data_IF_735333330053
#
_entry.id   IF_735333330053
#
_cell.length_a   1.000
_cell.length_b   1.000
_cell.length_c   1.000
_cell.angle_alpha   90.00
_cell.angle_beta   90.00
_cell.angle_gamma   90.00
#
_symmetry.space_group_name_H-M   'P 1'
#
loop_
_entity.id
_entity.type
_entity.pdbx_description
1 polymer ?
#
# COMPACT_ATOMS: atom_id res chain seq x y z
N UNK A 1 -6.70 7.92 -8.32
CA UNK A 1 -7.99 8.08 -8.41
C UNK A 1 -8.62 6.17 -8.44
N UNK A 2 -9.22 6.46 -7.75
CA UNK A 2 -9.77 4.91 -7.15
C UNK A 2 -10.07 4.06 -8.03
N UNK A 3 -9.77 2.99 -9.15
CA UNK A 3 -10.21 1.88 -10.11
C UNK A 3 -11.73 1.59 -9.91
N UNK A 4 -12.87 2.35 -10.28
CA UNK A 4 -14.24 2.18 -9.93
C UNK A 4 -14.30 1.02 -10.32
N UNK A 5 -13.70 -0.01 -11.47
CA UNK A 5 -13.82 -1.46 -11.67
C UNK A 5 -13.39 -2.09 -10.82
N UNK A 6 -12.55 -2.30 -9.96
CA UNK A 6 -12.03 -2.98 -8.83
C UNK A 6 -12.83 -3.49 -7.68
N UNK A 7 -13.57 -4.25 -7.60
CA UNK A 7 -14.86 -4.62 -6.88
C UNK A 7 -14.01 -5.64 -5.81
N UNK A 8 -13.18 -6.28 -5.85
CA UNK A 8 -11.96 -6.71 -4.57
C UNK A 8 -10.98 -6.53 -4.86
N UNK A 9 -9.91 -6.25 -3.98
CA UNK A 9 -8.76 -6.18 -3.61
C UNK A 9 -8.29 -6.65 -2.41
N UNK A 10 -7.68 -7.44 -1.99
CA UNK A 10 -7.19 -8.30 -1.26
C UNK A 10 -5.36 -8.50 -1.17
N UNK A 11 -4.90 -7.75 -0.62
CA UNK A 11 -3.38 -7.48 -0.74
C UNK A 11 -2.84 -8.70 0.40
N UNK A 12 -3.42 -8.76 1.45
CA UNK A 12 -2.90 -10.12 2.17
C UNK A 12 -1.32 -9.22 3.16
N UNK A 13 -1.39 -8.02 3.05
CA UNK A 13 0.14 -7.18 4.02
C UNK A 13 -0.82 -6.39 5.24
N UNK A 14 -1.93 -7.19 5.80
CA UNK A 14 -2.85 -7.05 7.14
C UNK A 14 -2.07 -6.70 8.25
N UNK A 15 -2.33 -6.45 9.18
CA UNK A 15 -1.28 -6.88 10.61
C UNK A 15 -1.85 -8.12 10.38
N UNK A 16 -1.01 -8.94 11.99
CA UNK A 16 -1.59 -10.65 12.57
C UNK A 16 -2.68 -10.70 12.95
N UNK A 17 -4.18 -11.45 12.07
CA UNK A 17 -5.30 -11.45 12.42
C UNK A 17 -5.72 -12.85 12.14
N UNK A 18 -7.62 -12.33 12.22
CA UNK A 18 -7.87 -13.18 11.65
C UNK A 18 -8.81 -12.30 10.20
N UNK A 19 -8.60 -11.19 9.66
CA UNK A 19 -9.19 -10.08 9.15
C UNK A 19 -8.28 -9.96 7.31
N UNK A 20 -8.60 -9.93 6.57
CA UNK A 20 -7.89 -9.47 5.32
C UNK A 20 -8.77 -8.26 5.08
N UNK A 21 -8.28 -7.18 5.12
CA UNK A 21 -8.99 -5.70 4.25
C UNK A 21 -9.04 -5.83 2.98
N UNK A 22 -10.06 -5.25 2.21
CA UNK A 22 -10.51 -4.67 1.38
C UNK A 22 -10.20 -3.74 0.71
N UNK A 23 -8.95 -3.77 -0.11
CA UNK A 23 -8.24 -2.33 -0.67
C UNK A 23 -9.45 -1.88 -1.91
N UNK A 24 -9.93 -2.36 -2.49
CA UNK A 24 -11.38 -1.78 -3.28
C UNK A 24 -12.50 -0.95 -2.25
N UNK A 25 -12.61 -0.28 -3.09
CA UNK A 25 -14.04 0.78 -2.21
C UNK A 25 -15.35 0.10 -1.82
N UNK A 26 -15.31 -1.07 -2.22
CA UNK A 26 -16.63 -2.00 -1.88
C UNK A 26 -16.12 -2.60 -0.17
N UNK A 27 -15.16 -2.69 0.32
CA UNK A 27 -14.87 -2.90 1.62
C UNK A 27 -15.63 -4.26 1.99
N UNK A 28 -15.22 -5.15 0.95
CA UNK A 28 -16.13 -6.53 1.57
C UNK A 28 -14.67 -7.19 1.84
N UNK A 29 -14.27 -6.74 3.25
CA UNK A 29 -12.96 -7.04 3.70
C UNK A 29 -13.26 -8.66 4.31
N UNK A 30 -12.57 -10.07 4.06
CA UNK A 30 -12.29 -11.17 4.53
C UNK A 30 -11.62 -11.76 5.42
N UNK A 31 -12.76 -12.92 6.20
CA UNK A 31 -12.38 -13.11 7.20
C UNK A 31 -11.56 -14.57 6.85
N UNK A 32 -10.37 -15.02 7.78
CA UNK A 32 -9.83 -15.89 7.89
C UNK A 32 -10.29 -17.21 9.02
N UNK A 33 -10.27 -18.15 8.40
CA UNK A 33 -10.87 -19.34 9.28
C UNK A 33 -9.99 -20.58 9.23
N UNK A 34 -10.11 -21.57 10.22
CA UNK A 34 -9.66 -22.91 9.61
C UNK A 34 -8.30 -23.58 9.68
N UNK A 35 -7.29 -22.41 10.47
CA UNK A 35 -6.04 -22.43 10.40
C UNK A 35 -5.04 -21.82 9.15
N UNK A 36 -6.26 -21.12 8.18
CA UNK A 36 -5.49 -20.13 7.40
C UNK A 36 -4.69 -18.74 8.13
N UNK A 37 -3.55 -18.27 7.45
CA UNK A 37 -2.87 -16.83 8.52
C UNK A 37 -2.10 -16.47 7.34
N UNK A 38 -1.65 -15.54 7.95
CA UNK A 38 -0.63 -14.46 7.19
C UNK A 38 1.03 -15.19 7.28
N UNK A 39 1.60 -15.02 5.92
CA UNK A 39 3.18 -14.93 6.03
C UNK A 39 3.94 -14.17 5.07
N UNK A 40 5.07 -14.43 5.54
CA UNK A 40 5.94 -13.73 5.11
C UNK A 40 6.66 -14.40 4.00
N UNK A 41 6.42 -15.43 3.49
CA UNK A 41 6.50 -15.93 2.14
C UNK A 41 5.55 -15.70 1.39
N UNK A 42 5.73 -14.37 0.76
CA UNK A 42 5.37 -13.39 -0.10
C UNK A 42 5.68 -13.16 -1.11
N UNK A 43 4.95 -12.60 -2.59
CA UNK A 43 5.20 -12.17 -3.73
C UNK A 43 5.33 -10.31 -3.63
N UNK A 44 4.49 -9.80 -2.59
CA UNK A 44 5.06 -8.59 -2.25
C UNK A 44 4.47 -8.66 -0.77
N UNK A 45 5.47 -7.55 0.66
CA UNK A 45 5.61 -7.44 1.78
C UNK A 45 4.69 -8.86 2.74
N UNK A 46 3.66 -9.41 2.66
CA UNK A 46 2.68 -10.85 3.23
C UNK A 46 2.08 -11.19 2.35
N UNK A 47 2.20 -12.78 2.70
CA UNK A 47 0.40 -13.16 1.50
C UNK A 47 -0.12 -14.10 2.59
N UNK A 48 -1.47 -14.66 2.04
CA UNK A 48 -2.24 -15.55 2.36
C UNK A 48 -1.82 -17.19 2.11
N UNK A 49 -1.46 -17.75 3.52
CA UNK A 49 -1.08 -19.50 3.24
C UNK A 49 -2.25 -20.02 3.86
N UNK A 50 -3.33 -20.63 2.95
CA UNK A 50 -4.19 -21.13 3.66
C UNK A 50 -4.16 -22.42 4.87
N UNK A 51 -2.97 -23.36 4.60
CA UNK A 51 -2.72 -24.23 5.69
C UNK A 51 -3.55 -25.19 5.80
N UNK A 52 -4.52 -25.40 4.57
CA UNK A 52 -6.07 -26.52 5.04
C UNK A 52 -6.94 -25.44 5.18
N UNK A 53 -7.11 -24.39 5.77
CA UNK A 53 -8.41 -23.63 6.30
C UNK A 53 -8.96 -23.02 5.26
N UNK A 54 -9.80 -21.68 5.15
CA UNK A 54 -10.81 -20.55 4.51
C UNK A 54 -10.35 -19.53 4.56
N UNK A 55 -10.69 -18.60 3.60
CA UNK A 55 -10.33 -17.40 3.56
C UNK A 55 -11.93 -16.74 2.78
N UNK A 56 -12.78 -16.00 3.45
CA UNK A 56 -14.25 -16.02 2.88
C UNK A 56 -14.69 -14.10 3.01
N UNK A 57 -14.71 -13.72 1.67
CA UNK A 57 -15.51 -12.32 1.30
C UNK A 57 -16.86 -12.56 0.76
N UNK A 58 -17.76 -11.59 0.92
CA UNK A 58 -18.84 -11.85 0.33
C UNK A 58 -18.95 -10.73 -1.02
N UNK A 59 -17.86 -10.63 -1.24
CA UNK A 59 -17.91 -9.94 -2.81
C UNK A 59 -17.34 -11.46 -3.66
N UNK A 60 -18.57 -11.62 -5.00
CA UNK A 60 -19.03 -12.94 -5.54
C UNK A 60 -17.94 -12.09 -7.17
N UNK A 61 -18.02 -12.92 -7.70
CA UNK A 61 -17.57 -12.83 -8.91
C UNK A 61 -18.48 -12.55 -10.43
N UNK A 62 -18.76 -10.99 -10.88
CA UNK A 62 -19.32 -10.83 -11.86
C UNK A 62 -20.08 -11.78 -13.11
N UNK A 63 -20.46 -13.24 -12.84
CA UNK A 63 -20.25 -14.06 -13.92
C UNK A 63 -21.58 -13.70 -15.09
N UNK A 64 -22.50 -12.91 -14.65
CA UNK A 64 -23.35 -11.82 -15.79
C UNK A 64 -22.71 -11.07 -16.45
N UNK A 65 -21.81 -10.58 -16.58
CA UNK A 65 -20.46 -9.69 -17.41
C UNK A 65 -19.46 -10.29 -17.68
N UNK A 66 -18.62 -8.89 -18.13
CA UNK A 66 -17.23 -8.98 -18.35
C UNK A 66 -16.53 -8.94 -16.76
N UNK A 67 -15.58 -9.54 -16.69
CA UNK A 67 -15.31 -9.72 -15.41
C UNK A 67 -13.51 -10.17 -15.45
N UNK A 68 -12.79 -9.74 -14.84
CA UNK A 68 -11.60 -9.95 -14.34
C UNK A 68 -10.88 -10.53 -12.94
N UNK A 69 -10.52 -11.71 -12.70
CA UNK A 69 -10.09 -12.06 -11.14
C UNK A 69 -8.20 -12.44 -12.03
N UNK A 70 -7.61 -12.07 -10.84
CA UNK A 70 -6.60 -11.90 -11.26
C UNK A 70 -5.44 -11.79 -9.37
N UNK A 71 -4.60 -13.03 -9.21
CA UNK A 71 -3.56 -13.07 -8.05
C UNK A 71 -2.27 -14.02 -8.53
N UNK A 72 -1.07 -13.69 -7.55
CA UNK A 72 -0.38 -14.44 -7.60
C UNK A 72 -0.74 -15.76 -6.84
N UNK A 73 -0.08 -17.00 -6.69
CA UNK A 73 0.10 -17.85 -6.71
C UNK A 73 0.98 -19.05 -6.32
N UNK A 74 1.39 -19.55 -5.20
CA UNK A 74 2.62 -20.52 -4.87
C UNK A 74 1.73 -21.87 -4.51
N UNK A 75 2.69 -22.97 -5.03
CA UNK A 75 2.19 -24.27 -4.57
C UNK A 75 3.25 -25.09 -4.58
N UNK A 76 3.28 -26.33 -3.98
CA UNK A 76 4.30 -27.19 -3.77
C UNK A 76 4.45 -28.25 -5.15
N UNK A 77 3.19 -28.21 -5.50
CA UNK A 77 3.03 -29.36 -6.53
C UNK A 77 3.25 -28.96 -7.72
N UNK A 78 3.43 -30.43 -8.54
CA UNK A 78 4.04 -29.84 -9.77
C UNK A 78 3.03 -29.20 -11.01
N UNK A 79 1.43 -29.23 -10.63
CA UNK A 79 0.72 -28.80 -11.78
C UNK A 79 -0.17 -27.79 -11.34
N UNK A 80 -0.88 -26.71 -11.60
CA UNK A 80 -1.82 -26.08 -11.03
C UNK A 80 -3.37 -25.77 -11.93
N UNK A 81 -4.39 -26.64 -11.46
CA UNK A 81 -5.31 -26.58 -12.08
C UNK A 81 -6.82 -25.27 -12.16
N UNK A 82 -7.14 -25.17 -13.18
CA UNK A 82 -8.38 -24.26 -12.94
C UNK A 82 -9.45 -24.91 -14.06
N UNK A 83 -11.02 -24.45 -13.50
CA UNK A 83 -12.10 -24.80 -13.61
C UNK A 83 -12.94 -23.92 -13.53
N UNK A 84 -13.73 -23.76 -14.78
CA UNK A 84 -14.80 -23.04 -15.24
C UNK A 84 -16.19 -23.64 -15.33
N UNK A 85 -16.91 -23.80 -14.18
CA UNK A 85 -18.34 -24.38 -14.57
C UNK A 85 -19.71 -23.53 -15.02
N UNK A 86 -20.55 -23.89 -16.06
CA UNK A 86 -21.38 -23.94 -16.55
C UNK A 86 -22.77 -24.17 -16.03
N UNK A 87 -23.94 -24.02 -16.76
CA UNK A 87 -24.79 -24.38 -16.40
C UNK A 87 -25.34 -25.95 -17.35
N UNK A 88 -25.68 -26.60 -16.04
CA UNK A 88 -25.55 -28.22 -16.77
C UNK A 88 -24.80 -29.30 -16.22
N UNK A 89 -24.98 -30.54 -16.97
CA UNK A 89 -24.34 -31.54 -16.09
C UNK A 89 -22.93 -31.62 -17.01
N UNK A 90 -22.03 -31.98 -16.50
CA UNK A 90 -20.83 -31.63 -16.83
C UNK A 90 -20.15 -30.77 -18.23
N UNK A 91 -20.77 -29.40 -17.80
CA UNK A 91 -20.38 -28.49 -18.68
C UNK A 91 -19.14 -27.25 -18.05
N UNK A 92 -18.37 -27.93 -18.22
CA UNK A 92 -17.22 -27.25 -17.84
C UNK A 92 -16.18 -26.97 -18.70
N UNK A 93 -15.12 -25.63 -17.96
CA UNK A 93 -13.79 -25.72 -18.88
C UNK A 93 -12.69 -26.18 -18.03
N UNK A 94 -12.20 -26.65 -18.26
CA UNK A 94 -11.08 -26.71 -17.64
C UNK A 94 -9.24 -27.15 -18.02
N UNK A 95 -8.04 -26.61 -17.78
CA UNK A 95 -6.93 -27.11 -17.91
C UNK A 95 -5.67 -26.95 -16.66
N UNK A 96 -4.84 -28.34 -16.51
CA UNK A 96 -4.05 -28.38 -15.87
C UNK A 96 -2.51 -27.77 -16.67
N UNK A 97 -1.90 -26.80 -15.89
CA UNK A 97 -0.57 -26.57 -16.49
C UNK A 97 0.56 -26.69 -15.30
N UNK A 98 1.88 -27.21 -16.68
CA UNK A 98 3.08 -27.76 -15.23
C UNK A 98 3.72 -26.09 -15.08
N UNK A 99 4.21 -26.50 -13.51
CA UNK A 99 4.65 -25.24 -12.67
C UNK A 99 6.17 -26.04 -11.78
N UNK A 100 6.91 -24.85 -11.87
CA UNK A 100 7.88 -25.56 -10.64
C UNK A 100 7.40 -25.31 -9.58
N UNK A 101 7.40 -26.09 -8.26
CA UNK A 101 6.98 -26.15 -6.84
C UNK A 101 7.76 -24.89 -5.84
N UNK A 102 6.81 -24.07 -5.27
CA UNK A 102 7.76 -23.00 -4.87
C UNK A 102 7.93 -21.80 -5.64
N UNK A 103 7.69 -21.50 -6.49
CA UNK A 103 7.34 -20.74 -6.97
C UNK A 103 6.59 -19.47 -7.23
N UNK A 104 6.65 -18.42 -7.63
CA UNK A 104 5.29 -17.54 -7.81
C UNK A 104 4.55 -17.59 -9.45
N UNK A 105 3.58 -17.51 -9.62
CA UNK A 105 2.89 -17.60 -10.90
C UNK A 105 1.63 -17.00 -10.84
N UNK A 106 1.53 -15.48 -11.61
CA UNK A 106 0.84 -14.77 -12.13
C UNK A 106 -0.38 -15.42 -12.96
N UNK A 107 -1.74 -15.68 -12.13
CA UNK A 107 -2.62 -16.07 -13.24
C UNK A 107 -3.60 -15.15 -13.48
N UNK A 108 -4.16 -14.91 -13.93
CA UNK A 108 -5.60 -13.95 -14.67
C UNK A 108 -6.51 -14.59 -15.43
N UNK A 109 -7.76 -14.65 -15.34
CA UNK A 109 -8.94 -15.30 -15.77
C UNK A 109 -9.60 -14.23 -16.68
N UNK A 110 -10.11 -13.53 -17.65
CA UNK A 110 -10.29 -12.59 -18.28
C UNK A 110 -11.86 -13.36 -19.23
N UNK A 111 -13.12 -13.06 -18.52
CA UNK A 111 -13.70 -12.76 -19.59
C UNK A 111 -14.46 -11.72 -20.57
N UNK A 112 -14.19 -11.38 -21.47
CA UNK A 112 -14.89 -10.74 -22.50
C UNK A 112 -16.28 -10.97 -23.87
N UNK A 113 -17.48 -10.79 -23.12
CA UNK A 113 -18.17 -11.54 -23.86
C UNK A 113 -18.93 -12.62 -23.71
N UNK A 114 -18.74 -13.29 -24.38
CA UNK A 114 -18.62 -14.97 -24.44
C UNK A 114 -17.05 -15.20 -24.60
N UNK A 115 -15.78 -14.32 -24.94
CA UNK A 115 -14.80 -15.25 -25.25
C UNK A 115 -14.07 -15.23 -23.46
N UNK A 116 -13.59 -16.38 -22.96
CA UNK A 116 -12.95 -16.36 -21.85
C UNK A 116 -11.34 -16.68 -22.03
N UNK A 117 -10.06 -15.74 -21.06
CA UNK A 117 -9.07 -16.31 -21.28
C UNK A 117 -8.24 -16.66 -20.37
N UNK A 118 -7.13 -17.43 -19.95
CA UNK A 118 -6.59 -17.09 -19.36
C UNK A 118 -5.05 -17.13 -19.40
N UNK A 119 -4.33 -16.75 -18.65
CA UNK A 119 -3.15 -15.81 -18.84
C UNK A 119 -2.54 -16.41 -17.79
N UNK A 120 -0.95 -17.23 -17.35
CA UNK A 120 -0.17 -17.43 -17.16
C UNK A 120 1.24 -16.81 -16.73
N UNK A 121 1.35 -15.87 -15.97
CA UNK A 121 2.58 -14.74 -16.16
C UNK A 121 1.89 -13.89 -17.13
N UNK A 122 2.87 -13.83 -18.46
CA UNK A 122 2.88 -12.86 -19.51
C UNK A 122 1.78 -14.12 -20.49
N UNK A 123 1.97 -14.83 -20.60
CA UNK A 123 1.77 -15.83 -22.19
C UNK A 123 0.29 -16.38 -21.75
N UNK A 124 -0.62 -15.92 -22.77
CA UNK A 124 -1.94 -16.15 -22.73
C UNK A 124 -2.13 -18.19 -22.95
N UNK A 125 -2.33 -18.94 -21.84
CA UNK A 125 -2.07 -20.55 -22.16
C UNK A 125 -3.18 -20.79 -22.79
N UNK A 126 -4.81 -20.42 -22.34
CA UNK A 126 -6.23 -20.54 -22.94
C UNK A 126 -6.77 -19.64 -23.59
N UNK A 127 -7.20 -19.99 -24.82
CA UNK A 127 -8.43 -18.75 -25.32
C UNK A 127 -9.66 -19.98 -25.51
N UNK A 128 -11.09 -19.74 -25.34
CA UNK A 128 -12.29 -20.25 -25.78
C UNK A 128 -13.61 -19.53 -25.42
N UNK A 129 -14.77 -20.00 -25.93
CA UNK A 129 -15.53 -19.60 -26.13
C UNK A 129 -16.92 -20.40 -24.93
N UNK A 130 -17.87 -19.29 -24.35
CA UNK A 130 -18.62 -19.59 -23.29
C UNK A 130 -19.79 -20.05 -24.25
N UNK A 131 -20.78 -20.67 -24.26
CA UNK A 131 -21.93 -21.35 -24.53
C UNK A 131 -23.29 -20.90 -23.35
N UNK A 132 -22.60 -20.03 -22.20
CA UNK A 132 -23.45 -19.41 -21.62
C UNK A 132 -22.81 -18.55 -20.16
N UNK A 133 -23.18 -17.97 -19.33
CA UNK A 133 -22.47 -17.95 -17.94
C UNK A 133 -22.35 -18.74 -17.36
N UNK A 134 -20.68 -18.37 -16.84
CA UNK A 134 -20.44 -19.04 -15.51
C UNK A 134 -21.20 -19.30 -14.57
N UNK A 135 -21.21 -20.24 -13.48
CA UNK A 135 -21.54 -20.77 -12.31
C UNK A 135 -20.38 -20.62 -11.49
N UNK A 136 -19.45 -20.52 -11.12
CA UNK A 136 -18.33 -20.77 -10.64
C UNK A 136 -16.90 -21.08 -11.41
N UNK A 137 -15.92 -20.56 -10.62
CA UNK A 137 -14.50 -20.50 -11.53
C UNK A 137 -13.68 -20.80 -9.63
N UNK A 138 -12.78 -22.02 -9.99
CA UNK A 138 -12.07 -22.60 -9.08
C UNK A 138 -10.34 -22.76 -9.70
N UNK A 139 -9.79 -22.18 -8.36
CA UNK A 139 -8.05 -22.62 -8.80
C UNK A 139 -7.75 -24.22 -7.88
N UNK A 140 -7.09 -25.07 -8.62
CA UNK A 140 -7.09 -26.45 -8.15
C UNK A 140 -5.68 -26.83 -8.13
N UNK A 141 -5.47 -27.04 -6.95
CA UNK A 141 -3.92 -27.89 -6.47
C UNK A 141 -4.59 -29.89 -6.61
N UNK A 142 -3.06 -30.46 -6.31
CA UNK A 142 -3.26 -31.78 -6.86
C UNK A 142 -3.18 -32.36 -5.55
N UNK A 143 -3.34 -31.60 -4.46
CA UNK A 143 -4.01 -32.17 -3.05
C UNK A 143 -5.23 -32.74 -2.94
N UNK A 144 -5.36 -34.05 -2.25
CA UNK A 144 -6.68 -34.56 -2.26
C UNK A 144 -7.60 -34.39 -0.86
N UNK A 145 -6.72 -33.16 0.14
CA UNK A 145 -7.66 -32.85 1.12
C UNK A 145 -7.55 -31.36 1.68
N UNK A 146 -6.13 -31.20 1.94
CA UNK A 146 -6.08 -29.82 2.26
C UNK A 146 -4.90 -28.93 1.29
N UNK A 147 -5.35 -27.74 0.58
CA UNK A 147 -4.23 -27.44 -0.30
C UNK A 147 -3.36 -26.58 1.54
N UNK A 148 -2.20 -26.60 0.49
CA UNK A 148 -1.08 -25.40 1.01
C UNK A 148 -0.39 -24.47 0.28
N UNK A 149 -1.32 -23.99 -0.75
CA UNK A 149 -1.58 -22.51 -1.83
C UNK A 149 -1.38 -21.84 -0.84
N UNK A 150 -0.09 -20.85 -1.46
CA UNK A 150 -0.60 -19.17 -1.35
C UNK A 150 -0.81 -18.21 -2.08
N UNK A 151 -1.43 -17.88 -1.28
CA UNK A 151 -2.42 -16.62 -2.57
C UNK A 151 -1.73 -15.32 -2.11
N UNK A 152 -1.17 -14.00 -2.99
CA UNK A 152 -0.85 -12.43 -2.78
C UNK A 152 -1.89 -12.04 -3.61
N UNK A 153 -2.07 -10.57 -3.37
CA UNK A 153 -2.36 -9.73 -4.42
C UNK A 153 -3.87 -10.10 -5.00
N UNK A 154 -4.91 -10.59 -4.98
CA UNK A 154 -5.89 -11.18 -4.98
C UNK A 154 -7.36 -10.04 -5.62
N UNK A 155 -7.29 -9.93 -6.83
CA UNK A 155 -7.67 -8.61 -7.25
C UNK A 155 -9.16 -9.33 -8.56
N UNK A 156 -10.72 -9.25 -7.68
CA UNK A 156 -11.19 -8.57 -8.79
C UNK A 156 -11.75 -7.73 -9.38
N UNK A 157 -11.99 -7.86 -10.65
CA UNK A 157 -12.57 -6.41 -11.39
C UNK A 157 -13.91 -7.19 -12.05
N UNK A 158 -14.45 -6.25 -12.20
CA UNK A 158 -16.37 -6.31 -13.03
C UNK A 158 -15.96 -5.72 -14.74
N UNK A 159 -14.87 -5.68 -14.93
CA UNK A 159 -14.43 -5.14 -16.65
C UNK A 159 -13.63 -6.79 -17.17
N UNK A 160 -13.31 -6.82 -18.39
CA UNK A 160 -12.76 -7.50 -18.99
C UNK A 160 -11.38 -6.30 -19.23
N UNK A 161 -9.80 -7.11 -18.23
CA UNK A 161 -8.51 -6.08 -18.52
C UNK A 161 -8.08 -6.99 -19.93
N UNK A 162 -7.33 -5.46 -20.38
CA UNK A 162 -6.25 -6.03 -21.73
C UNK A 162 -5.20 -6.78 -21.29
N UNK A 163 -4.47 -7.27 -22.23
CA UNK A 163 -3.55 -8.08 -21.83
C UNK A 163 -2.06 -7.13 -21.51
N UNK A 164 -2.64 -5.86 -22.10
CA UNK A 164 -1.28 -4.98 -21.61
C UNK A 164 -1.54 -4.70 -20.45
N UNK A 165 -2.80 -4.33 -19.73
CA UNK A 165 -3.35 -4.17 -17.91
C UNK A 165 -2.91 -5.41 -17.57
N UNK A 166 -3.03 -6.28 -18.09
CA UNK A 166 -2.59 -7.78 -17.03
C UNK A 166 -1.06 -7.81 -16.84
N UNK A 167 0.02 -7.30 -17.71
CA UNK A 167 1.13 -7.02 -17.87
C UNK A 167 2.20 -5.93 -17.13
N UNK A 168 0.82 -5.05 -17.20
CA UNK A 168 0.93 -4.03 -15.63
C UNK A 168 0.63 -4.13 -14.08
N UNK A 169 -0.17 -5.43 -13.95
CA UNK A 169 -0.10 -5.70 -12.79
C UNK A 169 0.89 -6.29 -12.20
N UNK A 170 1.84 -7.22 -13.21
CA UNK A 170 3.02 -7.37 -12.84
C UNK A 170 3.98 -6.63 -13.01
N UNK A 171 3.88 -5.69 -13.19
CA UNK A 171 5.46 -4.90 -13.47
C UNK A 171 5.95 -4.46 -12.14
N UNK A 172 6.99 -5.05 -11.70
CA UNK A 172 8.31 -4.27 -10.77
C UNK A 172 8.07 -2.73 -10.85
N UNK A 173 7.52 -1.71 -10.31
CA UNK A 173 7.51 -0.70 -10.18
C UNK A 173 9.10 -0.11 -9.69
N UNK A 174 9.36 0.79 -9.87
CA UNK A 174 10.58 1.33 -9.03
C UNK A 174 9.82 2.10 -7.74
N UNK A 175 11.10 2.83 -6.43
CA UNK A 175 10.39 3.19 -5.66
C UNK A 175 9.66 4.45 -5.85
N UNK A 176 8.70 4.98 -5.70
CA UNK A 176 8.01 6.22 -6.00
C UNK A 176 7.86 7.41 -4.83
N UNK A 177 7.66 8.80 -5.27
CA UNK A 177 8.03 9.31 -4.44
C UNK A 177 7.20 10.86 -4.44
N UNK A 178 6.16 10.72 -3.46
CA UNK A 178 5.24 11.95 -3.30
C UNK A 178 5.18 13.11 -2.73
N UNK A 179 4.68 14.03 -3.28
CA UNK A 179 4.55 15.22 -1.84
C UNK A 179 3.06 15.90 -2.11
N UNK A 180 2.52 16.06 -1.18
CA UNK A 180 0.85 16.38 -1.64
C UNK A 180 0.08 15.51 -2.89
N UNK A 181 -0.05 14.29 -2.62
CA UNK A 181 -0.16 13.15 -4.01
C UNK A 181 0.66 13.66 -5.25
N UNK A 182 1.97 14.42 -5.76
CA UNK A 182 2.09 14.72 -6.70
C UNK A 182 3.48 14.12 -6.83
N UNK A 183 3.66 13.36 -8.31
CA UNK A 183 4.47 12.74 -8.14
C UNK A 183 6.42 13.89 -8.29
N UNK A 184 7.16 13.13 -7.81
CA UNK A 184 8.63 13.58 -8.26
C UNK A 184 8.55 13.84 -9.27
N UNK A 185 8.29 12.57 -10.25
CA UNK A 185 8.65 11.96 -11.60
C UNK A 185 7.94 13.56 -12.41
N UNK A 186 6.78 14.11 -12.21
CA UNK A 186 6.31 14.51 -12.92
C UNK A 186 6.83 16.45 -12.49
N UNK A 187 7.88 16.32 -12.24
CA UNK A 187 8.34 17.61 -12.26
C UNK A 187 10.21 17.19 -12.91
N UNK A 188 10.38 15.84 -13.20
CA UNK A 188 11.74 15.43 -13.94
C UNK A 188 12.47 15.44 -12.67
N UNK A 189 12.42 15.50 -11.46
CA UNK A 189 13.15 14.78 -10.30
C UNK A 189 12.78 13.17 -10.24
N UNK A 190 14.18 12.70 -9.15
CA UNK A 190 14.61 11.51 -9.49
C UNK A 190 15.02 11.41 -8.01
N UNK A 191 15.23 10.20 -7.05
CA UNK A 191 15.14 9.79 -6.16
C UNK A 191 16.45 8.89 -6.61
N UNK A 192 17.80 8.82 -6.14
CA UNK A 192 18.51 7.75 -5.99
C UNK A 192 18.96 7.65 -5.08
N UNK A 193 19.02 8.07 -3.61
CA UNK A 193 19.19 7.04 -2.16
C UNK A 193 18.65 8.05 -1.02
N UNK A 194 18.23 7.60 -0.18
CA UNK A 194 17.34 7.69 0.98
C UNK A 194 17.87 7.63 2.55
N UNK A 195 17.64 8.58 3.29
CA UNK A 195 17.90 7.79 4.80
C UNK A 195 16.78 8.46 5.79
N UNK A 196 16.49 7.68 6.46
CA UNK A 196 16.15 8.44 7.88
C UNK A 196 14.19 7.62 7.26
N UNK A 197 14.10 6.83 6.23
CA UNK A 197 12.30 6.76 5.96
C UNK A 197 12.76 5.66 6.61
N UNK A 198 13.27 4.75 7.19
CA UNK A 198 13.52 3.71 8.13
C UNK A 198 14.45 3.34 9.15
N UNK A 199 14.13 2.96 10.17
CA UNK A 199 14.83 2.79 11.04
C UNK A 199 15.10 2.95 12.86
N UNK A 200 15.85 3.12 13.50
CA UNK A 200 15.48 3.17 14.65
C UNK A 200 15.79 4.77 14.74
N UNK A 201 14.54 5.35 15.62
CA UNK A 201 14.37 6.95 16.02
C UNK A 201 15.35 7.44 17.03
N UNK A 202 16.12 8.32 17.17
CA UNK A 202 16.87 8.84 18.14
C UNK A 202 16.00 9.21 19.33
N UNK A 203 16.36 9.00 20.51
CA UNK A 203 15.63 8.74 22.24
C UNK A 203 15.79 10.34 22.28
N UNK A 204 14.79 11.13 22.84
CA UNK A 204 14.75 11.71 23.87
C UNK A 204 15.59 11.72 25.14
N UNK A 205 16.44 12.57 25.59
CA UNK A 205 17.31 12.52 26.67
C UNK A 205 16.42 11.66 28.23
N UNK A 206 16.66 11.13 28.25
CA UNK A 206 16.21 9.97 29.47
C UNK A 206 16.59 10.87 30.98
N UNK A 207 15.59 10.81 31.76
CA UNK A 207 16.00 11.59 32.91
C UNK A 207 17.30 10.64 34.05
N UNK A 208 18.50 10.88 34.23
CA UNK A 208 19.37 10.01 34.54
C UNK A 208 20.56 10.98 35.94
N UNK A 209 20.89 9.88 36.78
CA UNK A 209 21.31 10.02 37.90
C UNK A 209 22.98 9.40 37.50
N UNK A 210 24.22 10.84 38.24
CA UNK A 210 25.02 10.02 38.23
C UNK A 210 25.55 10.64 39.35
N UNK A 211 25.80 8.97 39.95
CA UNK A 211 26.25 9.38 41.34
C UNK A 211 28.08 9.07 41.93
N UNK A 212 28.22 9.82 42.67
CA UNK A 212 29.87 10.39 42.69
C UNK A 212 30.49 8.74 43.79
N UNK A 213 29.42 7.98 43.90
CA UNK A 213 30.15 6.80 44.42
C UNK A 213 29.98 5.75 43.96
N UNK A 214 29.27 5.77 42.52
CA UNK A 214 29.39 4.91 41.62
C UNK A 214 29.24 4.93 40.41
N UNK A 215 29.99 3.88 39.94
CA UNK A 215 30.21 3.66 38.32
C UNK A 215 29.28 3.37 37.54
N UNK A 216 29.91 4.60 36.82
CA UNK A 216 28.40 4.96 35.79
C UNK A 216 27.08 5.63 35.87
N UNK A 217 25.98 5.41 35.24
CA UNK A 217 25.02 6.79 35.41
C UNK A 217 23.41 5.56 35.16
N UNK A 218 22.95 6.30 36.02
CA UNK A 218 21.54 5.24 36.25
C UNK A 218 20.46 6.37 35.52
N UNK A 219 20.47 5.57 34.11
CA UNK A 219 18.79 6.14 33.55
C UNK A 219 17.73 5.77 33.83
N UNK A 220 16.38 6.46 33.94
CA UNK A 220 15.29 5.72 33.19
C UNK A 220 14.90 5.61 32.17
N UNK A 221 14.51 3.77 32.01
CA UNK A 221 13.98 2.91 30.85
C UNK A 221 12.30 3.06 30.73
N UNK A 222 12.02 3.27 31.57
CA UNK A 222 10.29 3.03 31.07
C UNK A 222 9.73 4.40 30.40
N UNK A 223 8.93 4.25 29.53
CA UNK A 223 8.12 5.54 28.74
C UNK A 223 8.77 6.10 27.82
N UNK A 224 9.98 5.48 26.68
CA UNK A 224 10.60 6.24 26.05
C UNK A 224 10.17 6.95 25.11
N UNK A 225 10.54 8.44 25.00
CA UNK A 225 10.23 9.16 23.92
C UNK A 225 11.36 9.60 22.79
N UNK A 226 10.78 10.01 21.77
CA UNK A 226 11.78 9.91 20.84
C UNK A 226 11.94 11.53 19.91
N UNK A 227 12.98 11.72 19.43
CA UNK A 227 13.29 13.15 18.75
C UNK A 227 12.35 13.10 17.75
N UNK A 228 12.28 14.54 17.08
CA UNK A 228 12.11 14.69 15.63
C UNK A 228 12.30 13.62 14.73
N UNK A 229 11.92 13.08 13.37
CA UNK A 229 12.94 11.96 12.58
C UNK A 229 13.57 13.48 11.75
N UNK A 230 14.55 13.33 10.97
CA UNK A 230 15.36 13.59 9.54
C UNK A 230 15.33 12.31 8.53
N UNK A 231 14.68 13.10 7.64
CA UNK A 231 14.35 12.41 6.14
C UNK A 231 15.70 12.93 5.48
N UNK A 232 16.40 12.25 4.57
CA UNK A 232 17.55 12.46 4.07
C UNK A 232 17.31 12.24 2.70
N UNK A 233 16.73 12.65 1.29
CA UNK A 233 16.77 12.41 0.07
C UNK A 233 17.47 12.65 -0.77
N UNK A 234 18.68 11.98 -1.85
CA UNK A 234 19.45 12.45 -2.54
C UNK A 234 18.62 12.54 -4.37
N UNK A 235 18.66 13.72 -4.67
CA UNK A 235 17.74 13.85 -5.57
C UNK A 235 19.05 14.45 -6.44
N UNK A 236 18.37 14.13 -7.81
CA UNK A 236 18.55 14.93 -9.29
C UNK A 236 17.49 15.08 -9.73
N UNK A 237 17.74 16.25 -10.87
CA UNK A 237 16.72 16.48 -11.73
C UNK A 237 17.32 16.40 -13.39
N UNK A 238 16.35 16.09 -13.91
CA UNK A 238 17.04 15.76 -15.45
C UNK A 238 15.47 17.25 -16.03
N UNK A 239 16.17 18.20 -16.79
CA UNK A 239 15.52 19.04 -17.53
C UNK A 239 15.43 19.42 -19.00
N UNK A 240 15.22 19.67 -20.52
CA UNK A 240 15.75 19.94 -21.71
C UNK A 240 15.89 20.87 -21.88
N UNK A 241 16.34 21.57 -21.28
CA UNK A 241 17.13 23.24 -21.29
C UNK A 241 17.40 23.91 -19.95
N UNK A 242 18.50 24.74 -20.12
CA UNK A 242 18.50 25.86 -18.72
C UNK A 242 17.19 26.18 -18.42
N UNK A 243 16.35 26.93 -19.12
CA UNK A 243 15.47 27.73 -18.83
C UNK A 243 14.19 26.62 -18.18
N UNK A 244 14.37 25.61 -18.74
CA UNK A 244 13.35 24.30 -17.90
C UNK A 244 13.64 23.96 -16.71
N UNK A 245 15.30 24.08 -16.59
CA UNK A 245 15.61 23.21 -15.57
C UNK A 245 15.36 24.34 -13.93
N UNK A 246 15.52 25.43 -14.32
CA UNK A 246 15.30 26.62 -13.22
C UNK A 246 13.76 26.69 -13.04
N UNK A 247 12.61 26.31 -13.95
CA UNK A 247 11.27 26.72 -14.00
C UNK A 247 10.87 25.80 -13.45
N UNK A 248 11.17 24.34 -13.40
CA UNK A 248 10.98 22.62 -13.52
C UNK A 248 11.35 22.69 -11.42
N UNK A 249 12.29 22.83 -11.56
CA UNK A 249 12.95 23.20 -10.02
C UNK A 249 12.30 24.10 -8.92
N UNK A 250 11.92 25.38 -9.21
CA UNK A 250 11.19 26.46 -8.59
C UNK A 250 10.08 26.08 -8.50
N UNK A 251 9.63 24.82 -9.48
CA UNK A 251 7.82 24.43 -9.48
C UNK A 251 8.10 23.51 -8.06
N UNK A 252 9.32 22.28 -8.08
CA UNK A 252 9.20 21.03 -7.42
C UNK A 252 9.58 21.61 -6.22
N UNK A 253 10.39 22.81 -5.62
CA UNK A 253 10.96 23.11 -4.34
C UNK A 253 9.48 24.32 -3.76
N UNK A 254 8.64 24.54 -4.79
CA UNK A 254 7.60 25.43 -4.12
C UNK A 254 6.41 24.62 -3.91
N UNK A 255 6.42 23.26 -4.20
CA UNK A 255 5.63 22.13 -3.58
C UNK A 255 5.48 22.03 -2.25
N UNK A 256 6.63 22.75 -1.04
CA UNK A 256 6.99 22.81 -0.48
C UNK A 256 6.78 24.10 0.52
N UNK A 257 6.41 24.37 -0.18
CA UNK A 257 6.03 26.31 0.49
C UNK A 257 4.54 26.17 1.24
N UNK A 258 4.21 26.32 2.18
CA UNK A 258 3.09 26.89 3.03
C UNK A 258 3.13 26.86 4.41
N UNK A 259 2.17 26.74 5.06
CA UNK A 259 1.95 27.61 6.52
C UNK A 259 1.58 26.41 7.03
N UNK A 260 1.42 24.52 6.58
CA UNK A 260 1.41 23.74 7.11
C UNK A 260 2.34 22.65 6.54
N UNK A 261 2.75 21.16 7.66
CA UNK A 261 3.25 20.26 6.83
C UNK A 261 2.54 19.35 5.73
N UNK A 262 3.62 18.85 5.07
CA UNK A 262 3.37 18.74 3.29
C UNK A 262 3.72 17.16 3.59
N UNK A 263 2.55 16.26 3.33
CA UNK A 263 3.01 14.91 3.10
C UNK A 263 3.83 13.88 2.12
N UNK A 264 4.85 13.57 2.51
CA UNK A 264 5.41 12.67 2.03
C UNK A 264 5.09 11.47 2.16
N UNK A 265 4.67 10.77 0.75
CA UNK A 265 4.29 9.18 0.48
C UNK A 265 5.23 8.58 -0.29
N UNK A 266 5.74 7.73 0.30
CA UNK A 266 6.65 6.64 -0.61
C UNK A 266 5.97 5.60 -0.71
N UNK A 267 6.05 4.90 -1.87
CA UNK A 267 5.34 3.63 -2.67
C UNK A 267 6.39 2.60 -3.00
N UNK A 268 7.25 1.97 -2.16
CA UNK A 268 8.14 1.03 -2.02
C UNK A 268 7.85 -0.61 -2.47
N UNK A 269 6.86 -0.98 -2.65
CA UNK A 269 6.48 -2.25 -2.71
C UNK A 269 4.66 -2.13 -3.39
N UNK A 270 4.62 -1.51 -4.45
CA UNK A 270 3.04 -1.63 -4.34
C UNK A 270 2.70 -0.42 -4.07
N UNK A 271 1.08 -0.21 -3.48
CA UNK A 271 0.15 1.13 -2.90
C UNK A 271 -0.48 0.57 -1.94
N UNK A 272 -0.50 -0.83 -1.51
CA UNK A 272 -1.54 -1.43 -0.21
C UNK A 272 -0.59 -0.68 1.28
N UNK A 273 0.90 -0.37 0.95
CA UNK A 273 1.58 -0.35 2.44
C UNK A 273 2.72 0.61 2.24
N UNK A 274 2.08 1.97 1.95
CA UNK A 274 3.39 2.96 1.65
C UNK A 274 3.53 3.84 2.51
N UNK A 275 4.89 4.13 2.91
CA UNK A 275 5.39 4.89 4.02
C UNK A 275 5.15 6.58 3.65
N UNK A 276 4.16 7.29 5.03
CA UNK A 276 3.43 8.18 5.20
C UNK A 276 4.25 8.95 6.14
N UNK A 277 4.49 9.80 5.90
CA UNK A 277 5.55 11.16 6.45
C UNK A 277 4.42 12.50 6.72
N UNK A 278 4.43 13.26 7.87
CA UNK A 278 3.80 14.84 7.61
C UNK A 278 5.01 15.31 7.83
N UNK A 279 6.19 15.65 6.49
CA UNK A 279 7.09 16.58 6.86
C UNK A 279 7.08 17.96 6.82
N UNK A 280 8.29 19.07 6.70
CA UNK A 280 8.42 20.40 7.03
C UNK A 280 10.17 19.97 5.92
N UNK A 281 10.54 21.16 5.08
CA UNK A 281 11.86 21.66 4.51
C UNK A 281 11.83 22.86 5.08
N UNK A 282 12.46 22.75 6.24
CA UNK A 282 13.18 23.69 6.89
C UNK A 282 14.31 24.47 6.34
N UNK A 283 15.17 23.60 5.56
CA UNK A 283 16.63 23.62 5.57
C UNK A 283 16.40 24.48 4.37
N UNK A 284 17.85 25.23 3.72
CA UNK A 284 18.15 25.48 2.26
C UNK A 284 18.24 24.41 1.11
N UNK A 285 17.89 24.28 -0.24
CA UNK A 285 18.02 23.39 -0.86
C UNK A 285 18.95 24.05 -1.64
N UNK A 286 21.11 23.49 -1.17
CA UNK A 286 22.05 23.99 -2.26
C UNK A 286 21.79 22.19 -3.43
N UNK A 287 21.91 23.16 -4.38
CA UNK A 287 21.84 22.65 -6.03
C UNK A 287 22.98 22.75 -6.54
N UNK A 288 23.60 21.55 -6.60
CA UNK A 288 24.76 21.62 -7.29
C UNK A 288 24.30 21.09 -9.21
N UNK A 289 24.86 22.38 -9.99
CA UNK A 289 24.89 22.09 -11.58
C UNK A 289 25.80 22.84 -12.26
N UNK A 290 26.13 21.91 -13.04
CA UNK A 290 26.92 22.72 -14.28
C UNK A 290 26.46 22.91 -15.31
N UNK A 291 26.70 24.58 -15.63
CA UNK A 291 26.12 24.88 -16.97
C UNK A 291 26.80 24.22 -18.16
N UNK A 292 25.92 23.41 -19.15
CA UNK A 292 26.88 23.46 -20.10
C UNK A 292 27.88 24.23 -20.84
N UNK A 293 28.35 24.39 -21.18
CA UNK A 293 28.88 25.29 -21.99
C UNK A 293 28.35 25.25 -24.01
N UNK A 294 27.99 23.94 -24.11
CA UNK A 294 28.19 23.46 -25.41
C UNK A 294 27.04 22.61 -25.69
N UNK A 295 26.25 22.51 -24.56
CA UNK A 295 24.89 21.96 -25.18
C UNK A 295 23.79 22.15 -23.93
N UNK A 296 22.55 22.74 -24.83
CA UNK A 296 21.72 23.40 -23.97
C UNK A 296 19.99 22.34 -24.15
N UNK A 297 20.32 20.95 -24.76
CA UNK A 297 19.21 19.83 -24.64
C UNK A 297 19.20 19.61 -23.57
N UNK A 298 20.08 19.06 -23.01
CA UNK A 298 19.74 18.35 -21.50
C UNK A 298 20.33 19.23 -20.30
N UNK A 299 19.96 19.82 -19.43
CA UNK A 299 20.28 20.33 -18.21
C UNK A 299 20.31 19.05 -16.72
N UNK A 300 21.09 18.52 -16.28
CA UNK A 300 21.23 17.74 -14.97
C UNK A 300 21.45 18.59 -13.79
N UNK A 301 20.96 18.57 -12.00
CA UNK A 301 21.58 19.14 -11.52
C UNK A 301 21.44 18.16 -10.02
N UNK A 302 21.84 17.70 -9.10
CA UNK A 302 21.66 17.24 -8.15
C UNK A 302 21.48 17.78 -6.67
N UNK A 303 20.91 17.38 -5.64
CA UNK A 303 20.49 18.39 -4.78
C UNK A 303 19.95 17.07 -3.69
N UNK A 304 20.51 17.67 -2.36
CA UNK A 304 19.56 16.54 -1.36
C UNK A 304 18.50 17.13 -0.73
N UNK A 305 17.72 16.88 -0.62
CA UNK A 305 16.03 16.94 0.51
C UNK A 305 16.29 16.56 1.77
N UNK A 306 16.36 17.28 2.67
CA UNK A 306 16.62 17.71 4.17
C UNK A 306 15.06 17.70 4.88
N UNK A 307 14.32 16.70 4.80
CA UNK A 307 12.99 17.26 6.01
C UNK A 307 13.02 16.70 7.05
N UNK A 308 11.67 17.32 7.83
CA UNK A 308 11.66 16.78 9.01
C UNK A 308 10.24 16.08 9.76
N UNK A 309 10.41 15.30 10.48
CA UNK A 309 8.76 14.85 10.83
C UNK A 309 8.79 15.16 12.18
N UNK A 310 7.78 16.13 13.08
CA UNK A 310 8.10 16.21 14.26
C UNK A 310 7.66 15.16 15.36
N UNK A 311 6.53 14.88 14.50
CA UNK A 311 5.74 13.56 15.76
C UNK A 311 6.16 12.50 14.41
N UNK A 312 7.39 11.84 14.77
CA UNK A 312 7.34 10.45 14.06
C UNK A 312 6.61 9.18 14.30
N UNK A 313 6.27 9.09 15.41
CA UNK A 313 5.44 8.10 16.20
C UNK A 313 4.07 7.80 15.37
N UNK A 314 3.07 7.10 14.91
CA UNK A 314 2.37 7.49 14.58
C UNK A 314 1.60 6.05 13.87
N UNK A 315 -0.23 5.82 13.72
CA UNK A 315 -0.52 4.79 13.30
C UNK A 315 -0.67 5.50 12.10
N UNK A 316 -1.39 4.57 10.98
CA UNK A 316 -1.87 5.05 9.53
C UNK A 316 -2.82 4.14 8.91
N UNK A 317 -4.02 4.63 8.92
CA UNK A 317 -5.41 3.88 8.24
C UNK A 317 -5.86 4.31 6.89
N UNK A 318 -6.18 3.81 6.81
CA UNK A 318 -7.07 4.36 4.95
C UNK A 318 -8.04 4.39 5.28
N UNK A 319 -8.73 5.29 4.35
CA UNK A 319 -10.11 5.58 3.82
C UNK A 319 -10.21 5.14 2.14
N UNK A 320 -11.05 4.37 2.04
CA UNK A 320 -11.48 4.64 0.80
C UNK A 320 -12.78 4.30 0.27
N UNK A 321 -13.29 5.22 -0.47
CA UNK A 321 -14.39 5.14 -1.15
C UNK A 321 -14.79 5.67 -2.28
N UNK A 322 -15.80 4.91 -3.47
CA UNK A 322 -16.77 5.83 -4.67
C UNK A 322 -17.21 6.86 -4.36
N UNK A 323 -18.14 6.80 -3.55
CA UNK A 323 -18.73 7.94 -3.03
C UNK A 323 -18.58 9.29 -2.44
N UNK A 324 -19.18 10.31 -2.79
CA UNK A 324 -19.17 11.84 -2.00
C UNK A 324 -19.40 11.60 -0.76
N UNK A 325 -18.45 12.91 -0.21
CA UNK A 325 -19.17 12.42 1.55
C UNK A 325 -19.69 11.57 2.28
N UNK A 326 -18.03 10.34 1.93
CA UNK A 326 -18.17 9.55 2.62
C UNK A 326 -17.21 10.30 4.09
N UNK A 327 -17.56 8.74 4.88
CA UNK A 327 -17.28 9.13 6.46
C UNK A 327 -15.96 8.18 6.63
N UNK A 328 -15.00 9.03 7.56
CA UNK A 328 -13.98 7.88 8.52
C UNK A 328 -14.76 8.40 10.05
N UNK A 329 -14.43 7.14 10.63
CA UNK A 329 -14.73 7.51 12.17
C UNK A 329 -13.31 6.76 12.85
N UNK A 330 -13.24 7.29 13.98
CA UNK A 330 -11.67 7.19 14.93
C UNK A 330 -12.53 7.40 16.46
N UNK A 331 -12.39 6.48 17.31
CA UNK A 331 -13.14 6.10 18.53
C UNK A 331 -11.55 5.95 19.14
N UNK A 332 -11.05 6.30 20.71
CA UNK A 332 -10.24 6.44 20.99
C UNK A 332 -10.09 6.80 22.83
N UNK A 333 -9.46 5.88 23.31
CA UNK A 333 -9.17 6.28 25.14
C UNK A 333 -8.00 6.51 24.85
N UNK A 334 -7.51 7.90 25.59
CA UNK A 334 -6.14 7.81 26.03
C UNK A 334 -6.22 8.90 26.78
N UNK A 335 -5.17 9.38 27.46
CA UNK A 335 -4.90 10.53 28.59
C UNK A 335 -3.83 11.61 28.01
N UNK A 336 -3.35 10.99 26.87
CA UNK A 336 -2.39 11.68 25.89
C UNK A 336 -2.99 12.20 24.43
N UNK A 337 -2.77 13.53 24.34
CA UNK A 337 -3.57 14.37 23.11
C UNK A 337 -2.93 13.48 21.70
N UNK A 338 -3.57 13.20 20.62
CA UNK A 338 -3.39 12.43 19.63
C UNK A 338 -3.38 13.87 18.50
N UNK A 339 -3.39 13.83 17.34
CA UNK A 339 -3.67 14.69 16.74
C UNK A 339 -3.88 13.85 14.97
N UNK A 340 -4.72 14.21 14.11
CA UNK A 340 -5.18 13.46 13.42
C UNK A 340 -5.00 14.24 11.86
N UNK A 341 -4.26 13.40 10.76
CA UNK A 341 -4.02 14.50 9.22
C UNK A 341 -4.78 13.24 8.36
N UNK A 342 -5.69 13.94 8.26
CA UNK A 342 -6.88 13.03 7.51
C UNK A 342 -6.47 12.68 6.02
N UNK A 343 -5.63 13.11 5.57
CA UNK A 343 -5.18 12.90 4.03
C UNK A 343 -5.44 13.71 2.76
N UNK A 344 -6.50 14.41 3.40
CA UNK A 344 -7.35 15.73 2.12
C UNK A 344 -6.70 17.01 2.49
N UNK A 345 -5.20 16.86 2.98
CA UNK A 345 -4.98 18.10 3.90
C UNK A 345 -5.65 19.02 5.02
N UNK A 346 -6.64 17.90 5.55
CA UNK A 346 -7.32 19.18 6.98
C UNK A 346 -7.01 18.10 7.86
N UNK A 347 -7.31 18.60 9.21
CA UNK A 347 -6.72 17.86 9.99
C UNK A 347 -7.81 17.96 11.52
N UNK A 348 -7.63 17.43 12.32
CA UNK A 348 -8.01 17.71 13.98
C UNK A 348 -6.59 17.12 15.08
N UNK A 349 -7.10 18.56 15.59
CA UNK A 349 -5.77 18.15 17.11
C UNK A 349 -6.02 18.35 18.28
N UNK A 350 -5.50 17.70 19.60
CA UNK A 350 -6.09 17.89 20.55
C UNK A 350 -6.98 16.23 20.61
N UNK A 351 -6.87 15.45 20.38
CA UNK A 351 -8.14 14.31 20.41
C UNK A 351 -7.08 13.59 21.83
N UNK A 352 -8.63 13.22 22.39
CA UNK A 352 -7.72 12.69 23.62
C UNK A 352 -9.36 12.55 24.55
N UNK A 353 -9.15 11.91 25.46
CA UNK A 353 -10.42 11.57 26.78
C UNK A 353 -10.80 10.01 26.58
N UNK A 354 -11.70 9.56 27.03
CA UNK A 354 -12.47 8.53 26.95
C UNK A 354 -13.62 8.04 26.34
N UNK A 355 -13.46 7.27 25.30
CA UNK A 355 -14.56 6.84 23.93
C UNK A 355 -14.45 7.78 23.35
N UNK A 356 -13.57 8.58 22.89
CA UNK A 356 -13.75 9.65 22.48
C UNK A 356 -13.75 9.80 21.10
N UNK A 357 -14.62 9.58 20.08
CA UNK A 357 -15.17 9.46 18.97
C UNK A 357 -14.85 11.17 17.97
N UNK A 358 -14.12 11.10 16.94
CA UNK A 358 -14.39 12.31 15.75
C UNK A 358 -14.39 11.63 14.17
N UNK A 359 -15.07 12.34 13.33
CA UNK A 359 -15.47 11.69 12.53
C UNK A 359 -15.30 12.99 11.44
N UNK A 360 -15.00 12.83 9.96
CA UNK A 360 -14.25 13.45 9.57
C UNK A 360 -14.89 12.47 7.51
N UNK A 361 -15.77 13.68 7.25
CA UNK A 361 -16.25 13.45 5.54
C UNK A 361 -15.47 14.30 4.39
N UNK A 362 -15.17 13.32 3.57
CA UNK A 362 -14.55 13.80 2.62
C UNK A 362 -15.18 13.97 1.49
N UNK A 363 -15.36 14.81 0.98
CA UNK A 363 -16.13 15.48 -0.12
C UNK A 363 -16.31 15.02 -1.52
N UNK A 364 -15.12 14.38 -1.75
CA UNK A 364 -14.75 13.85 -3.34
C UNK A 364 -14.64 12.37 -2.43
N UNK A 365 -14.47 11.00 -3.86
CA UNK A 365 -14.46 9.82 -3.78
C UNK A 365 -12.57 10.09 -3.87
N UNK A 366 -12.44 8.55 -3.28
CA UNK A 366 -10.64 8.79 -3.10
C UNK A 366 -10.09 7.67 -2.06
N UNK A 367 -8.88 7.53 -2.36
CA UNK A 367 -8.33 6.96 -1.27
C UNK A 367 -7.26 7.91 -0.22
N UNK A 368 -7.15 7.67 0.75
CA UNK A 368 -6.69 8.89 1.87
C UNK A 368 -6.13 8.16 2.75
N UNK A 369 -5.04 7.72 2.66
CA UNK A 369 -4.51 7.47 4.37
C UNK A 369 -4.34 8.91 5.40
N UNK A 370 -4.86 8.02 6.52
CA UNK A 370 -4.78 9.20 7.56
C UNK A 370 -3.85 8.99 8.58
N UNK A 371 -2.98 9.77 9.32
CA UNK A 371 -2.09 9.41 10.08
C UNK A 371 -2.41 9.90 11.56
N UNK A 372 -2.50 9.11 12.68
CA UNK A 372 -2.91 9.62 13.85
C UNK A 372 -1.06 9.49 14.39
N UNK A 373 -1.02 10.88 15.35
CA UNK A 373 0.64 11.10 15.80
C UNK A 373 0.29 11.31 17.53
N UNK A 374 1.26 11.48 18.01
CA UNK A 374 1.44 11.70 18.99
C UNK A 374 1.72 10.60 20.17
N UNK A 375 0.97 9.75 21.50
CA UNK A 375 1.70 9.00 22.38
C UNK A 375 1.01 7.92 22.09
N UNK A 376 1.18 6.94 21.16
CA UNK A 376 0.52 6.11 20.15
C UNK A 376 0.69 5.09 21.25
N UNK A 377 1.55 4.70 21.96
CA UNK A 377 1.42 3.44 22.89
C UNK A 377 0.61 3.66 23.88
N UNK A 378 0.52 4.66 24.85
CA UNK A 378 -0.34 5.01 26.03
C UNK A 378 -2.21 4.74 25.64
N UNK A 379 -2.20 4.52 24.16
CA UNK A 379 -3.72 4.61 23.56
C UNK A 379 -4.21 2.84 24.47
N UNK A 380 -5.47 3.52 25.03
CA UNK A 380 -5.87 2.29 25.76
C UNK A 380 -6.84 1.63 25.03
N UNK A 381 -7.91 2.30 23.86
CA UNK A 381 -8.55 1.44 23.33
C UNK A 381 -8.49 2.49 21.80
N UNK A 382 -8.50 1.83 20.79
CA UNK A 382 -8.87 1.99 19.82
C UNK A 382 -9.98 1.43 18.44
N UNK A 383 -10.47 2.16 18.06
CA UNK A 383 -12.13 1.52 16.74
C UNK A 383 -12.12 2.74 15.82
N UNK A 384 -12.06 2.34 14.82
CA UNK A 384 -12.47 2.81 13.55
C UNK A 384 -12.89 2.00 12.26
N UNK A 385 -13.22 2.20 11.46
CA UNK A 385 -14.12 2.09 10.08
C UNK A 385 -13.02 1.83 9.33
N UNK A 386 -11.78 2.72 9.30
CA UNK A 386 -10.84 2.38 8.16
C UNK A 386 -10.08 1.44 8.07
N UNK A 387 -9.04 1.40 6.92
CA UNK A 387 -8.16 0.07 7.14
C UNK A 387 -7.54 0.14 8.13
N UNK A 388 -6.51 -1.04 8.43
CA UNK A 388 -5.30 -0.34 9.49
C UNK A 388 -4.12 -0.67 9.10
N UNK A 389 -3.09 0.49 7.94
CA UNK A 389 -2.06 0.01 7.11
C UNK A 389 -0.86 -0.11 7.74
N UNK A 390 -0.61 0.33 9.26
CA UNK A 390 0.26 0.21 9.86
C UNK A 390 -0.08 0.77 11.23
N UNK A 391 -0.24 -0.54 12.32
CA UNK A 391 0.04 -0.13 13.67
C UNK A 391 0.73 0.42 14.56
N UNK A 392 1.98 0.61 13.61
CA UNK A 392 2.87 1.80 14.80
C UNK A 392 4.01 1.62 13.36
N UNK A 393 4.15 2.67 13.03
CA UNK A 393 4.85 3.27 12.12
C UNK A 393 6.07 4.37 12.85
N UNK A 394 7.40 3.87 12.78
CA UNK A 394 8.33 4.98 13.49
C UNK A 394 9.24 5.08 13.17
#
# INVERSE_FOLDING_TARGET
MVDKNLILYLPFDDPDGSKAYDYSAGRHDATLSGGAMFTKQAKAGKALDLCGGEVNTEQNIPFTGDFTVSLYVQIQQRRLGWLLNLPGIEQHKEQWVDVVPGEWYFISFVRSGSTFKVFLNADCTYVGNLAANPTGLALCTEELLTTTAKLDEVRVFNVAKTKKEILKMQANNDVEYYVDGHNFKDYGVYVSASDGLVGRLAQKESLSVDYDNYHGVVRDRKRKRFKERTISLKCFIEASSRSAFVEWLNRFLALFDGDHTRRLTVEYDGKAKPLVYEVDLLDDVAVDKKWGSYNEELMVGTFTLKLTEDEPVKKVLRHISNNNNSKATITVSTYEYLNIYWGDGTHTFNVGGNDTTVEHTYALPGEYDIIVTGVIEDIEKFETNAIMVWELLK
#
